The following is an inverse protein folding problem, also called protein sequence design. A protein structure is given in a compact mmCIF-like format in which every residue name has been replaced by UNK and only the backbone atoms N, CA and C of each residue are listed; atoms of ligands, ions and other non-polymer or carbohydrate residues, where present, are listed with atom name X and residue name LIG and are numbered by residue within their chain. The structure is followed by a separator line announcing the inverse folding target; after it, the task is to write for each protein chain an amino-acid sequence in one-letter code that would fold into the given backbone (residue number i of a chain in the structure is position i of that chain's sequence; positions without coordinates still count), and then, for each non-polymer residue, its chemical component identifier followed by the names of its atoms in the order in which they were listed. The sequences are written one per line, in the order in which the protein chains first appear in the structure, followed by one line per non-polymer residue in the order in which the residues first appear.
data_IF_159599111678
#
_entry.id   IF_159599111678
#
_cell.length_a   1.000
_cell.length_b   1.000
_cell.length_c   1.000
_cell.angle_alpha   90.00
_cell.angle_beta   90.00
_cell.angle_gamma   90.00
#
_symmetry.space_group_name_H-M   'P 1'
#
loop_
_entity.id
_entity.type
_entity.pdbx_description
1 polymer ?
#
# COMPACT_ATOMS: atom_id res chain seq x y z
N UNK A 1 -27.20 8.19 17.30
CA UNK A 1 -27.09 7.62 16.34
C UNK A 1 -25.35 8.22 15.57
N UNK A 2 -24.71 9.04 15.77
CA UNK A 2 -23.63 9.44 15.07
C UNK A 2 -22.46 8.84 15.71
N UNK A 3 -22.96 8.40 16.35
CA UNK A 3 -21.32 7.67 16.98
C UNK A 3 -20.76 6.58 16.59
N UNK A 4 -21.25 5.66 15.79
CA UNK A 4 -21.27 4.39 15.07
C UNK A 4 -20.78 4.22 13.92
N UNK A 5 -21.21 5.88 12.88
CA UNK A 5 -20.78 6.56 12.07
C UNK A 5 -18.91 6.90 11.87
N UNK A 6 -19.04 7.97 13.17
CA UNK A 6 -17.31 8.05 13.08
C UNK A 6 -16.41 7.09 13.85
N UNK A 7 -16.99 5.76 14.46
CA UNK A 7 -15.90 4.45 14.80
C UNK A 7 -15.38 4.40 13.44
N UNK A 8 -16.59 4.04 12.77
CA UNK A 8 -16.30 3.06 11.36
C UNK A 8 -15.52 3.84 10.26
N UNK A 9 -15.42 5.37 10.13
CA UNK A 9 -14.61 6.07 9.32
C UNK A 9 -13.09 6.06 9.90
N UNK A 10 -13.17 6.35 11.03
CA UNK A 10 -11.68 6.09 11.76
C UNK A 10 -10.71 4.70 11.43
N UNK A 11 -12.15 3.26 11.82
CA UNK A 11 -11.32 2.03 11.54
C UNK A 11 -11.17 1.94 10.23
N UNK A 12 -11.68 2.49 9.00
CA UNK A 12 -11.56 2.84 7.33
C UNK A 12 -10.23 3.49 7.36
N UNK A 13 -10.01 4.48 7.85
CA UNK A 13 -8.50 5.35 8.00
C UNK A 13 -7.58 4.51 8.19
N UNK A 14 -7.62 4.31 9.80
CA UNK A 14 -6.59 3.20 10.20
C UNK A 14 -5.98 2.33 9.67
N UNK A 15 -7.14 1.33 8.74
CA UNK A 15 -7.07 0.00 8.16
C UNK A 15 -6.19 0.76 6.97
N UNK A 16 -6.71 1.38 6.47
CA UNK A 16 -6.38 1.66 4.82
C UNK A 16 -5.00 2.51 5.15
N UNK A 17 -4.42 3.62 6.03
CA UNK A 17 -3.05 3.68 6.65
C UNK A 17 -2.29 2.76 6.42
N UNK A 18 -2.82 1.08 7.51
CA UNK A 18 -1.97 0.42 7.94
C UNK A 18 -1.47 -0.41 6.61
N UNK A 19 -2.87 -0.73 5.44
CA UNK A 19 -2.64 -1.11 3.86
C UNK A 19 -1.83 -0.86 3.21
N UNK A 20 -1.50 0.28 3.26
CA UNK A 20 -0.67 1.03 2.40
C UNK A 20 0.83 1.22 2.86
N UNK A 21 0.84 1.38 4.23
CA UNK A 21 2.44 1.04 4.63
C UNK A 21 3.01 -0.58 4.35
N UNK A 22 2.29 -1.60 4.78
CA UNK A 22 2.17 -3.45 3.94
C UNK A 22 2.59 -3.67 3.04
N UNK A 23 1.68 -2.40 2.06
CA UNK A 23 2.51 -2.77 0.73
C UNK A 23 3.44 -2.33 0.04
N UNK A 24 4.03 -0.91 0.87
CA UNK A 24 5.22 0.05 0.69
C UNK A 24 6.54 -1.41 0.94
N UNK A 25 6.29 -1.93 1.98
CA UNK A 25 7.26 -2.62 2.40
C UNK A 25 7.51 -4.11 2.05
N UNK A 26 5.76 -4.38 1.59
CA UNK A 26 6.77 -5.55 0.59
C UNK A 26 7.02 -5.26 -0.69
N UNK A 27 6.70 -4.08 -1.64
CA UNK A 27 7.50 -3.29 -2.26
C UNK A 27 9.03 -3.18 -2.02
N UNK A 28 9.87 -2.78 -0.88
CA UNK A 28 10.72 -3.03 -0.60
C UNK A 28 11.47 -4.24 -0.23
N UNK A 29 11.22 -5.21 0.01
CA UNK A 29 11.35 -6.43 0.23
C UNK A 29 11.93 -7.18 -1.27
N UNK A 30 10.94 -6.75 -2.24
CA UNK A 30 10.93 -7.19 -3.64
C UNK A 30 11.82 -6.34 -4.81
N UNK A 31 12.35 -5.35 -4.28
CA UNK A 31 13.15 -4.51 -4.40
C UNK A 31 14.94 -4.88 -4.10
N UNK A 32 14.76 -5.00 -2.76
CA UNK A 32 15.72 -4.92 -2.27
C UNK A 32 16.57 -4.24 -1.96
N UNK A 33 16.35 -2.77 -2.06
CA UNK A 33 16.64 -1.83 -2.00
C UNK A 33 15.89 -0.12 -1.74
N UNK A 34 15.55 0.30 -0.50
CA UNK A 34 14.82 1.68 -0.16
C UNK A 34 14.46 2.48 -1.56
N UNK A 35 13.40 3.32 -1.13
CA UNK A 35 13.12 4.16 -2.10
C UNK A 35 14.59 5.23 -2.46
N UNK A 36 14.84 5.38 -3.83
CA UNK A 36 15.66 6.50 -3.92
C UNK A 36 17.71 5.89 -3.89
N UNK A 37 17.31 5.21 -3.72
CA UNK A 37 19.04 3.64 -2.73
C UNK A 37 19.15 3.28 -4.25
N UNK A 38 20.61 3.74 -4.94
CA UNK A 38 21.08 2.56 -5.77
C UNK A 38 22.04 1.85 -5.91
N UNK A 39 21.08 0.62 -5.91
CA UNK A 39 22.32 -0.98 -5.89
C UNK A 39 22.24 -1.54 -7.27
N UNK A 40 23.87 -1.68 -7.09
CA UNK A 40 24.54 -2.75 -8.31
C UNK A 40 23.59 -3.91 -8.31
N UNK A 41 23.23 -4.80 -7.33
CA UNK A 41 22.52 -5.56 -7.43
C UNK A 41 20.93 -5.85 -8.06
N UNK A 42 20.33 -4.45 -8.48
CA UNK A 42 18.75 -4.29 -8.62
C UNK A 42 18.27 -4.45 -10.17
N UNK A 43 17.61 -5.72 -10.28
CA UNK A 43 17.08 -6.39 -11.59
C UNK A 43 15.59 -6.42 -11.77
N UNK A 44 15.37 -5.29 -11.17
CA UNK A 44 14.02 -4.62 -11.21
C UNK A 44 13.76 -3.26 -11.01
N UNK A 45 12.91 -2.47 -11.60
CA UNK A 45 12.29 -1.39 -11.51
C UNK A 45 11.23 -1.03 -10.99
N UNK A 46 10.92 0.08 -10.07
CA UNK A 46 9.54 0.34 -9.73
C UNK A 46 8.82 1.31 -11.17
N UNK A 47 7.83 1.14 -11.74
CA UNK A 47 7.25 1.17 -12.92
C UNK A 47 5.86 1.21 -12.33
N UNK A 48 5.17 2.71 -11.84
CA UNK A 48 3.57 2.95 -11.90
C UNK A 48 3.11 2.47 -10.72
N UNK A 49 1.81 2.18 -10.97
CA UNK A 49 1.23 2.19 -9.36
C UNK A 49 0.04 1.38 -9.52
N UNK A 50 -0.60 -0.25 -8.96
CA UNK A 50 -1.33 -0.39 -9.11
C UNK A 50 -2.76 -0.19 -7.93
N UNK A 51 -3.50 0.28 -8.26
CA UNK A 51 -4.56 0.55 -7.42
C UNK A 51 -5.26 -1.05 -6.81
N UNK A 52 -5.60 -1.38 -6.02
CA UNK A 52 -6.75 -2.26 -5.32
C UNK A 52 -7.81 -1.83 -4.54
N UNK A 53 -8.93 -1.99 -4.63
CA UNK A 53 -10.04 -1.77 -3.70
C UNK A 53 -10.74 -3.14 -2.81
N UNK A 54 -9.89 -2.79 -1.52
CA UNK A 54 -10.90 -3.63 -0.42
C UNK A 54 -11.93 -3.85 -0.15
N UNK A 55 -13.35 -4.31 -0.28
CA UNK A 55 -14.48 -4.39 0.65
C UNK A 55 -14.28 -4.96 2.20
N UNK A 56 -14.35 -3.70 3.20
CA UNK A 56 -14.32 -4.33 4.40
C UNK A 56 -15.97 -3.60 5.45
N UNK A 57 -15.96 -4.22 6.36
CA UNK A 57 -17.22 -3.95 6.89
C UNK A 57 -17.49 -2.66 7.56
N UNK A 58 -15.99 -1.66 7.35
CA UNK A 58 -16.45 -0.50 7.66
C UNK A 58 -16.52 0.41 6.56
N UNK A 59 -16.33 -0.30 5.35
CA UNK A 59 -16.82 0.19 4.10
C UNK A 59 -15.73 0.08 3.03
N UNK A 60 -15.73 1.00 1.94
CA UNK A 60 -14.44 0.58 0.72
C UNK A 60 -13.34 1.16 1.34
N UNK A 61 -11.97 0.53 1.47
CA UNK A 61 -10.48 0.96 1.36
C UNK A 61 -10.12 0.86 0.10
N UNK A 62 -8.78 1.58 0.24
CA UNK A 62 -8.00 1.51 -0.87
C UNK A 62 -6.91 1.74 -1.04
N UNK A 63 -6.27 0.89 -1.60
CA UNK A 63 -4.68 0.64 -1.48
C UNK A 63 -3.83 1.14 -3.05
N UNK A 64 -2.70 1.78 -2.70
CA UNK A 64 -2.01 1.68 -3.91
C UNK A 64 -0.63 1.49 -3.63
N UNK A 65 -0.46 0.85 -4.53
CA UNK A 65 1.49 0.12 -4.32
C UNK A 65 2.18 -0.22 -5.79
N UNK A 66 3.15 0.26 -5.62
CA UNK A 66 4.32 0.34 -6.77
C UNK A 66 4.38 -0.95 -7.64
N UNK A 67 4.25 -0.59 -8.71
CA UNK A 67 4.26 -1.86 -9.58
C UNK A 67 6.00 -2.63 -9.91
N UNK A 68 6.15 -3.65 -9.72
CA UNK A 68 7.47 -4.44 -10.23
C UNK A 68 7.43 -4.31 -11.72
N UNK A 69 8.66 -3.88 -12.31
CA UNK A 69 8.96 -4.47 -13.88
C UNK A 69 10.17 -4.99 -14.01
N UNK A 70 10.48 -6.34 -14.20
CA UNK A 70 11.67 -7.01 -14.46
C UNK A 70 12.36 -6.49 -15.56
N UNK A 71 14.07 -5.97 -15.51
CA UNK A 71 14.82 -5.29 -16.81
C UNK A 71 14.68 -6.78 -17.92
#
# INVERSE_FOLDING_TARGET
MAEKGADAYFIRQTLQHALHRLMEMDVEALYQAAYGERSEERTNSRNGYRDRAYEIRAGKAWSRSARPRKR
#
